data_IF_661731261866
#
_entry.id   IF_661731261866
#
_cell.length_a   1.000
_cell.length_b   1.000
_cell.length_c   1.000
_cell.angle_alpha   90.00
_cell.angle_beta   90.00
_cell.angle_gamma   90.00
#
_symmetry.space_group_name_H-M   'P 1'
#
loop_
_entity.id
_entity.type
_entity.pdbx_description
1 polymer ?
#
# COMPACT_ATOMS: atom_id res chain seq x y z
N UNK A 1 -4.72 11.80 -20.48
CA UNK A 1 -4.20 11.39 -19.45
C UNK A 1 -4.75 10.24 -18.80
N UNK A 2 -3.55 9.24 -18.97
CA UNK A 2 -3.76 8.25 -18.38
C UNK A 2 -3.56 8.10 -16.99
N UNK A 3 -4.64 6.89 -16.34
CA UNK A 3 -4.13 6.94 -14.82
C UNK A 3 -2.76 6.87 -14.04
N UNK A 4 -1.64 6.38 -14.50
CA UNK A 4 -0.40 6.59 -14.40
C UNK A 4 -0.51 8.26 -13.43
N UNK A 5 -0.43 8.93 -14.68
CA UNK A 5 -0.86 10.53 -15.03
C UNK A 5 -1.31 11.09 -14.24
N UNK A 6 -1.96 10.53 -14.17
CA UNK A 6 -3.49 11.31 -13.11
C UNK A 6 -3.16 10.86 -11.56
N UNK A 7 -2.31 9.72 -11.12
CA UNK A 7 -1.68 9.06 -10.13
C UNK A 7 -0.31 9.89 -9.86
N UNK A 8 0.34 10.15 -10.64
CA UNK A 8 1.97 10.75 -10.25
C UNK A 8 1.38 12.41 -10.04
N UNK A 9 0.31 13.25 -10.77
CA UNK A 9 0.16 14.36 -10.50
C UNK A 9 -0.30 14.81 -9.29
N UNK A 10 -1.35 13.53 -8.53
CA UNK A 10 -1.69 13.96 -7.60
C UNK A 10 -0.40 13.85 -6.37
N UNK A 11 0.33 12.61 -6.15
CA UNK A 11 1.19 12.15 -5.69
C UNK A 11 1.95 13.17 -5.75
N UNK A 12 2.85 14.30 -6.49
CA UNK A 12 3.50 15.40 -6.58
C UNK A 12 2.87 16.51 -5.56
N UNK A 13 1.51 16.73 -5.39
CA UNK A 13 1.02 17.68 -4.67
C UNK A 13 1.60 17.38 -3.29
N UNK A 14 1.59 16.11 -2.89
CA UNK A 14 1.31 15.56 -0.99
C UNK A 14 3.00 15.36 -0.78
N UNK A 15 3.30 15.01 -1.82
CA UNK A 15 5.09 13.96 -2.17
C UNK A 15 5.76 13.96 -2.87
N UNK A 16 6.44 14.86 -3.35
CA UNK A 16 6.47 15.37 -4.32
C UNK A 16 8.72 14.53 -4.74
N UNK A 17 9.05 14.17 -3.03
CA UNK A 17 9.91 13.44 -3.25
C UNK A 17 9.63 12.15 -3.70
N UNK A 18 8.52 11.06 -3.23
CA UNK A 18 8.21 9.66 -3.80
C UNK A 18 7.81 10.18 -5.26
N UNK A 19 7.31 11.15 -5.58
CA UNK A 19 6.77 11.25 -6.71
C UNK A 19 8.02 11.38 -8.10
N UNK A 20 8.44 11.96 -7.84
CA UNK A 20 10.38 11.81 -8.61
C UNK A 20 10.62 10.23 -8.36
N UNK A 21 10.73 9.72 -7.30
CA UNK A 21 11.46 8.42 -7.48
C UNK A 21 10.41 7.38 -8.56
N UNK A 22 9.13 7.44 -8.04
CA UNK A 22 8.27 6.67 -8.82
C UNK A 22 8.11 6.97 -10.42
N UNK A 23 8.43 8.26 -10.63
CA UNK A 23 8.21 8.87 -11.76
C UNK A 23 9.40 7.78 -13.15
N UNK A 24 10.80 7.88 -12.08
CA UNK A 24 11.70 7.28 -12.80
C UNK A 24 11.91 5.81 -12.85
N UNK A 25 10.89 5.41 -12.21
CA UNK A 25 10.69 3.79 -12.18
C UNK A 25 10.18 3.33 -13.32
N UNK A 26 10.75 2.38 -14.23
CA UNK A 26 10.27 1.66 -15.32
C UNK A 26 8.85 1.16 -15.03
N UNK A 27 8.18 0.23 -15.81
CA UNK A 27 7.13 -0.38 -15.77
C UNK A 27 7.90 -1.86 -15.45
N UNK A 28 7.24 -2.26 -14.00
CA UNK A 28 8.04 -3.64 -13.43
C UNK A 28 7.76 -4.98 -14.46
N UNK A 29 8.45 -5.77 -14.51
CA UNK A 29 8.16 -6.77 -15.35
C UNK A 29 8.32 -8.33 -14.30
N UNK A 30 8.18 -7.57 -13.27
CA UNK A 30 8.76 -8.90 -11.73
C UNK A 30 6.87 -8.59 -11.34
N UNK A 31 6.23 -7.80 -11.74
CA UNK A 31 4.80 -7.60 -11.22
C UNK A 31 3.88 -7.53 -12.37
N UNK A 32 2.76 -8.95 -12.59
CA UNK A 32 2.05 -9.12 -13.50
C UNK A 32 0.92 -8.46 -12.88
N UNK A 33 0.18 -7.85 -13.44
CA UNK A 33 -1.13 -7.52 -13.41
C UNK A 33 -2.34 -8.03 -13.78
N UNK A 34 -2.97 -9.48 -12.76
CA UNK A 34 -4.07 -9.83 -13.10
C UNK A 34 -5.47 -9.45 -12.70
N UNK A 35 -6.69 -10.06 -13.40
CA UNK A 35 -7.99 -9.73 -13.25
C UNK A 35 -8.58 -11.06 -11.28
N UNK A 36 -9.06 -10.67 -10.60
CA UNK A 36 -9.89 -11.43 -9.56
C UNK A 36 -11.03 -11.80 -10.41
N UNK A 37 -11.84 -12.90 -9.95
CA UNK A 37 -12.80 -13.29 -10.62
C UNK A 37 -14.09 -12.08 -10.75
N UNK A 38 -14.21 -11.28 -10.19
CA UNK A 38 -15.20 -10.25 -9.82
C UNK A 38 -14.53 -8.84 -10.30
N UNK A 39 -13.45 -9.06 -11.35
CA UNK A 39 -13.09 -8.09 -12.17
C UNK A 39 -11.80 -7.04 -11.77
N UNK A 40 -11.50 -7.19 -10.43
CA UNK A 40 -10.42 -6.40 -9.84
C UNK A 40 -9.56 -6.40 -10.03
N UNK A 41 -8.35 -5.91 -10.65
CA UNK A 41 -6.93 -5.70 -10.05
C UNK A 41 -6.19 -6.42 -8.90
N UNK A 42 -5.29 -7.41 -9.53
CA UNK A 42 -4.52 -8.18 -8.20
C UNK A 42 -2.98 -8.27 -9.22
N UNK A 43 -1.67 -7.97 -7.89
CA UNK A 43 -0.70 -8.21 -8.24
C UNK A 43 -0.19 -9.60 -7.94
N UNK A 44 0.57 -10.27 -9.22
CA UNK A 44 0.95 -11.40 -8.96
C UNK A 44 2.54 -11.22 -9.09
N UNK A 45 3.52 -12.19 -8.29
CA UNK A 45 4.78 -12.40 -8.50
C UNK A 45 4.95 -13.73 -8.56
N UNK A 46 5.70 -13.95 -9.58
CA UNK A 46 5.44 -15.27 -10.04
C UNK A 46 4.27 -15.80 -10.24
N UNK A 47 4.20 -17.03 -9.18
CA UNK A 47 2.86 -18.11 -9.32
C UNK A 47 2.61 -17.61 -8.03
N UNK A 48 2.92 -16.41 -7.51
CA UNK A 48 1.90 -16.00 -6.06
C UNK A 48 1.07 -14.86 -5.78
N UNK A 49 -0.26 -15.18 -5.71
CA UNK A 49 -0.86 -13.70 -6.08
C UNK A 49 -0.88 -12.86 -4.54
N UNK A 50 -1.07 -11.74 -4.01
CA UNK A 50 -0.81 -11.25 -2.87
C UNK A 50 -2.24 -10.83 -2.54
N UNK A 51 -3.09 -11.23 -3.33
CA UNK A 51 -4.73 -10.61 -2.93
C UNK A 51 -5.82 -11.88 -3.23
N UNK A 52 -6.38 -12.26 -3.11
CA UNK A 52 -7.36 -13.02 -3.16
C UNK A 52 -8.16 -12.78 -5.07
N UNK A 53 -7.73 -14.16 -5.68
CA UNK A 53 -8.39 -14.12 -7.16
C UNK A 53 -9.48 -14.43 -7.63
N UNK A 54 -10.69 -14.30 -6.35
CA UNK A 54 -11.69 -13.98 -6.39
C UNK A 54 -12.75 -12.67 -5.88
N UNK A 55 -12.41 -12.15 -4.25
CA UNK A 55 -12.80 -11.50 -4.36
C UNK A 55 -11.98 -10.65 -3.43
N UNK A 56 -11.01 -9.92 -3.83
CA UNK A 56 -10.00 -8.81 -2.90
C UNK A 56 -10.40 -8.00 -2.36
N UNK A 57 -11.90 -7.39 -2.70
CA UNK A 57 -12.25 -6.38 -1.60
C UNK A 57 -13.17 -6.82 -0.48
N UNK A 58 -13.60 -8.02 -0.15
CA UNK A 58 -14.30 -8.83 0.86
C UNK A 58 -12.77 -9.45 1.72
N UNK A 59 -11.77 -9.74 1.00
CA UNK A 59 -10.39 -10.02 2.01
C UNK A 59 -10.04 -8.69 2.55
N UNK A 60 -9.70 -7.64 1.89
CA UNK A 60 -9.80 -6.36 2.67
C UNK A 60 -10.15 -5.89 3.71
N UNK A 61 -11.75 -6.22 3.54
CA UNK A 61 -12.67 -5.49 4.42
C UNK A 61 -12.65 -6.73 6.03
N UNK A 62 -12.42 -8.13 5.63
CA UNK A 62 -12.37 -9.19 6.33
C UNK A 62 -10.49 -8.48 7.60
N UNK A 63 -10.01 -8.14 7.00
CA UNK A 63 -8.64 -7.67 7.82
C UNK A 63 -8.64 -6.68 8.55
N UNK A 64 -9.77 -5.75 8.29
CA UNK A 64 -10.01 -4.76 9.28
C UNK A 64 -11.20 -4.87 10.19
N UNK A 65 -11.93 -6.27 9.92
CA UNK A 65 -12.83 -6.41 10.38
C UNK A 65 -12.67 -6.08 12.11
N UNK A 66 -11.59 -7.03 13.18
CA UNK A 66 -11.40 -6.57 14.37
C UNK A 66 -10.94 -4.91 14.31
N UNK A 67 -10.11 -4.18 13.51
CA UNK A 67 -9.67 -2.86 13.70
C UNK A 67 -10.62 -1.93 14.16
N UNK A 68 -9.78 -1.37 15.23
CA UNK A 68 -10.58 -0.53 16.18
C UNK A 68 -9.43 0.54 16.77
N UNK A 69 -10.05 2.05 16.20
CA UNK A 69 -9.14 3.28 16.37
C UNK A 69 -8.34 3.60 17.48
N UNK A 70 -7.13 3.38 17.91
CA UNK A 70 -6.69 3.90 18.97
C UNK A 70 -6.11 5.42 19.07
N UNK A 71 -7.10 5.99 20.28
CA UNK A 71 -6.82 7.37 19.98
C UNK A 71 -5.22 8.11 20.44
N UNK A 72 -4.90 8.68 19.91
CA UNK A 72 -3.83 9.71 19.76
C UNK A 72 -2.38 8.73 19.00
N UNK A 73 -3.19 7.32 18.46
CA UNK A 73 -2.28 6.43 17.61
C UNK A 73 -2.40 6.88 15.78
N UNK A 74 -1.22 6.75 15.23
CA UNK A 74 -1.33 6.92 13.90
C UNK A 74 -1.18 4.76 13.71
N UNK A 75 -2.05 4.01 12.47
CA UNK A 75 -1.93 2.52 11.96
C UNK A 75 -0.68 2.81 10.76
N UNK A 76 0.27 2.15 11.02
CA UNK A 76 0.89 1.89 10.02
C UNK A 76 0.72 0.28 9.87
N UNK A 77 0.56 0.25 8.16
CA UNK A 77 0.46 -1.19 7.38
C UNK A 77 1.97 -1.11 6.94
N UNK A 78 2.10 -2.76 7.34
CA UNK A 78 3.54 -2.94 6.87
C UNK A 78 2.59 -4.06 4.95
N UNK A 79 3.50 -3.65 4.07
CA UNK A 79 2.84 -4.17 2.42
C UNK A 79 1.88 -3.62 2.25
N UNK A 80 1.62 -2.64 0.61
CA UNK A 80 0.57 -1.98 0.15
C UNK A 80 -0.09 -3.04 -0.59
N UNK A 81 1.04 -3.59 -1.51
CA UNK A 81 0.54 -4.53 -2.80
C UNK A 81 -0.70 -3.49 -3.21
N UNK A 82 -2.13 -3.87 -3.83
CA UNK A 82 -2.66 -2.92 -4.69
C UNK A 82 -3.97 -1.89 -3.74
N UNK A 83 -3.74 -2.18 -1.91
CA UNK A 83 -3.97 -1.40 -1.04
C UNK A 83 -5.46 -2.03 -0.65
N UNK A 84 -6.28 -2.92 -1.11
CA UNK A 84 -7.58 -3.07 -1.15
C UNK A 84 -7.86 -2.95 0.79
N UNK A 85 -7.01 -3.60 1.45
CA UNK A 85 -6.65 -3.64 3.03
C UNK A 85 -6.96 -2.24 3.76
N UNK A 86 -5.64 -0.93 2.67
CA UNK A 86 -5.73 0.47 3.14
C UNK A 86 -7.20 0.81 2.72
N UNK A 87 -7.33 0.84 1.54
CA UNK A 87 -8.98 1.14 1.52
C UNK A 87 -9.81 1.24 2.74
N UNK A 88 -10.31 0.02 3.06
CA UNK A 88 -10.90 -0.69 4.28
C UNK A 88 -10.71 -0.13 5.27
N UNK A 89 -9.39 0.24 5.80
CA UNK A 89 -8.62 0.81 6.72
C UNK A 89 -8.90 2.35 7.00
N UNK A 90 -8.57 2.95 6.06
CA UNK A 90 -9.47 4.32 5.80
C UNK A 90 -10.77 5.01 5.90
N UNK A 91 -11.60 4.12 5.80
CA UNK A 91 -13.26 4.01 6.43
C UNK A 91 -13.35 4.06 7.82
N UNK A 92 -12.03 2.96 8.40
CA UNK A 92 -12.27 2.84 10.08
C UNK A 92 -11.72 3.83 10.89
N UNK A 93 -10.49 4.86 9.93
CA UNK A 93 -9.68 5.66 10.43
C UNK A 93 -10.30 7.22 10.48
N UNK A 94 -10.38 7.43 11.13
CA UNK A 94 -10.59 9.26 11.32
C UNK A 94 -9.38 9.93 10.71
N UNK A 95 -8.01 9.88 11.67
CA UNK A 95 -7.14 10.54 11.30
C UNK A 95 -6.24 9.77 10.19
N UNK A 96 -4.46 10.28 10.03
CA UNK A 96 -3.43 9.79 9.35
C UNK A 96 -3.59 8.21 9.26
N UNK A 97 -2.86 7.75 8.38
CA UNK A 97 -2.11 6.25 8.27
C UNK A 97 -1.54 6.29 7.50
N UNK A 98 -0.44 5.79 7.99
CA UNK A 98 0.85 5.21 6.88
C UNK A 98 1.09 4.01 6.69
N UNK A 99 1.64 3.95 5.24
CA UNK A 99 2.11 2.31 4.07
C UNK A 99 3.90 2.25 4.38
N UNK A 100 3.96 1.26 4.69
CA UNK A 100 5.54 0.61 4.34
C UNK A 100 5.33 -0.01 2.95
N UNK A 101 5.84 0.04 1.70
CA UNK A 101 5.83 -0.91 1.11
C UNK A 101 7.17 -0.99 1.02
N UNK A 102 7.57 -2.16 0.98
CA UNK A 102 9.61 -2.28 0.85
C UNK A 102 10.11 -2.03 -0.71
N UNK A 103 8.77 -2.08 -1.45
CA UNK A 103 9.45 -2.77 -3.22
C UNK A 103 8.55 -1.55 -4.03
N UNK A 104 9.85 -0.94 -4.46
CA UNK A 104 9.37 0.33 -5.67
C UNK A 104 8.18 -0.23 -6.78
N UNK A 105 9.15 -1.21 -7.48
CA UNK A 105 8.02 -1.86 -8.22
C UNK A 105 6.68 -2.16 -8.12
N UNK A 106 6.64 -2.46 -6.74
CA UNK A 106 4.76 -2.72 -6.25
C UNK A 106 4.35 -1.27 -6.69
N UNK A 107 5.10 -0.37 -6.05
CA UNK A 107 3.98 1.18 -5.62
C UNK A 107 4.26 1.85 -7.02
N UNK A 108 4.96 1.31 -8.03
CA UNK A 108 5.18 1.77 -9.55
C UNK A 108 3.90 0.93 -10.25
N UNK A 109 3.63 -0.27 -9.83
CA UNK A 109 2.29 -1.06 -10.66
C UNK A 109 1.16 -1.03 -10.13
N UNK A 110 1.13 -0.04 -8.84
CA UNK A 110 -0.23 0.27 -7.85
C UNK A 110 -0.54 1.35 -8.35
N UNK A 111 -0.13 2.03 -8.86
CA UNK A 111 0.14 3.40 -9.82
C UNK A 111 -0.52 3.39 -11.27
N UNK A 112 -0.47 2.48 -11.54
CA UNK A 112 -0.68 1.80 -13.05
C UNK A 112 -2.12 1.76 -13.03
N UNK A 113 -2.46 0.94 -11.88
CA UNK A 113 -3.85 0.36 -12.28
C UNK A 113 -4.61 0.57 -11.17
N UNK A 114 -4.34 1.41 -9.63
CA UNK A 114 -5.27 1.43 -8.67
C UNK A 114 -5.60 3.06 -8.73
N UNK A 115 -6.66 3.94 -8.90
CA UNK A 115 -6.82 5.25 -8.42
C UNK A 115 -6.57 5.46 -6.89
N UNK A 116 -5.55 6.46 -6.94
CA UNK A 116 -4.62 6.92 -5.35
C UNK A 116 -5.47 8.12 -4.97
N UNK A 117 -6.56 8.90 -5.91
CA UNK A 117 -7.82 9.65 -4.89
C UNK A 117 -8.12 9.25 -3.92
N UNK A 118 -8.79 8.03 -3.36
CA UNK A 118 -9.31 7.68 -2.10
C UNK A 118 -8.31 7.66 -1.02
N UNK A 119 -6.82 7.30 -1.17
CA UNK A 119 -6.15 7.07 -0.38
C UNK A 119 -5.09 8.46 0.51
N UNK A 120 -5.10 9.50 -0.64
CA UNK A 120 -4.42 10.88 -0.46
C UNK A 120 -6.00 12.03 0.11
N UNK A 121 -5.45 13.10 1.33
CA UNK A 121 -4.47 13.11 1.24
C UNK A 121 -3.93 12.31 2.77
N UNK A 122 -4.55 11.39 3.46
CA UNK A 122 -4.69 10.85 4.54
C UNK A 122 -3.86 9.31 4.78
N UNK A 123 -2.82 9.21 3.41
CA UNK A 123 -2.32 8.63 3.53
C UNK A 123 -0.74 8.70 3.51
N UNK A 124 0.12 8.22 4.21
CA UNK A 124 1.14 8.68 4.07
C UNK A 124 2.50 7.08 3.53
N UNK A 125 2.71 7.93 2.30
CA UNK A 125 3.69 6.27 1.90
C UNK A 125 5.28 6.58 2.17
N UNK A 126 5.68 5.23 2.70
CA UNK A 126 6.82 4.97 2.61
C UNK A 126 7.73 4.11 1.74
N UNK A 127 7.87 4.29 0.74
CA UNK A 127 8.08 3.18 -0.30
C UNK A 127 9.65 2.79 -0.44
N UNK A 128 9.80 1.74 -0.86
CA UNK A 128 11.61 0.88 -1.02
C UNK A 128 12.71 2.05 0.79
N UNK A 129 11.86 1.93 1.40
CA UNK A 129 12.98 3.08 2.85
C UNK A 129 13.80 1.93 3.81
N UNK A 130 14.14 1.39 4.14
CA UNK A 130 14.78 0.53 4.96
C UNK A 130 13.82 1.03 6.45
N UNK A 131 13.84 0.08 7.01
CA UNK A 131 12.71 0.41 8.51
C UNK A 131 13.67 0.94 9.40
N UNK A 132 14.97 0.54 9.93
CA UNK A 132 15.50 1.39 10.90
C UNK A 132 15.59 3.09 10.56
N UNK A 133 16.38 3.28 9.65
CA UNK A 133 15.69 4.70 8.75
C UNK A 133 14.54 5.27 9.12
N UNK A 134 13.48 4.52 8.68
CA UNK A 134 12.29 4.58 8.99
C UNK A 134 12.06 4.97 10.85
N UNK A 135 12.27 4.81 11.62
CA UNK A 135 12.68 3.79 12.84
C UNK A 135 13.34 5.75 13.66
N UNK A 136 14.10 5.90 12.76
CA UNK A 136 15.37 6.92 12.93
C UNK A 136 15.01 8.07 13.58
N UNK A 137 14.00 8.08 11.94
CA UNK A 137 13.06 9.94 11.67
C UNK A 137 11.88 9.84 12.11
N UNK A 138 10.81 8.64 12.77
CA UNK A 138 9.98 8.83 12.88
C UNK A 138 9.91 8.59 14.19
N UNK A 139 8.67 9.04 15.71
CA UNK A 139 9.08 8.84 16.65
C UNK A 139 7.85 7.32 16.43
N UNK A 140 8.20 6.19 16.48
CA UNK A 140 7.19 5.46 16.56
C UNK A 140 6.56 5.13 17.95
N UNK A 141 6.57 5.55 18.96
CA UNK A 141 5.66 5.60 20.29
C UNK A 141 4.27 5.70 20.15
N UNK A 142 3.58 6.42 18.94
CA UNK A 142 2.60 6.69 18.30
C UNK A 142 2.27 5.34 17.22
N UNK A 143 2.62 4.74 16.98
CA UNK A 143 2.06 3.57 15.46
C UNK A 143 1.64 2.31 16.40
N UNK A 144 0.75 2.13 15.86
CA UNK A 144 -0.32 0.96 15.95
C UNK A 144 0.23 -0.07 14.39
N UNK A 145 1.31 -0.73 14.88
CA UNK A 145 1.75 -1.78 13.59
C UNK A 145 0.80 -2.43 12.67
N UNK A 146 -0.08 -2.61 12.41
CA UNK A 146 -0.77 -3.75 10.96
C UNK A 146 0.27 -4.90 10.30
N UNK A 147 0.13 -6.06 10.81
CA UNK A 147 0.66 -6.64 9.80
C UNK A 147 -0.60 -7.53 8.85
N UNK A 148 -0.27 -8.03 7.57
CA UNK A 148 -1.03 -8.32 6.53
C UNK A 148 -0.46 -9.47 5.96
N UNK A 149 -1.43 -10.73 6.70
CA UNK A 149 -0.85 -12.10 6.31
C UNK A 149 -0.26 -12.68 5.23
N UNK A 150 -0.69 -12.35 3.81
CA UNK A 150 -0.15 -12.56 2.33
C UNK A 150 1.57 -11.65 2.66
N UNK A 151 1.65 -10.74 2.66
CA UNK A 151 2.81 -9.77 2.97
C UNK A 151 3.89 -10.65 3.76
N UNK A 152 3.44 -11.15 4.98
CA UNK A 152 4.52 -11.97 5.68
C UNK A 152 4.82 -13.18 4.86
N UNK A 153 4.01 -13.56 4.82
CA UNK A 153 4.31 -15.14 3.68
C UNK A 153 5.32 -14.67 3.10
N UNK A 154 5.69 -13.95 2.07
CA UNK A 154 6.63 -13.48 1.08
C UNK A 154 8.28 -12.68 1.49
N UNK A 155 8.04 -11.73 2.67
CA UNK A 155 8.93 -11.93 3.53
C UNK A 155 9.41 -12.46 5.11
N UNK A 156 9.66 -13.10 4.80
CA UNK A 156 10.20 -14.17 6.48
C UNK A 156 11.46 -13.55 6.85
N UNK A 157 12.37 -13.52 6.21
CA UNK A 157 13.78 -12.60 7.26
C UNK A 157 13.63 -11.08 7.66
N UNK A 158 12.66 -10.68 7.42
CA UNK A 158 12.86 -8.73 7.81
C UNK A 158 11.61 -9.19 8.74
N UNK A 159 11.40 -9.43 9.78
CA UNK A 159 10.61 -9.58 10.78
C UNK A 159 11.83 -10.01 12.37
#
# INVERSE_FOLDING_TARGET
MNLFQKNLTLLHQHDPSLARRVETEPFPDSVAVTASKDGHPIPRIGSVSLHSTYRPLEEGARWVSGFRECAGKIPVVYGLGFGYHIRQLLRKTSGELAVIEPWMPMFRAFLEVMDLSPFLPRTRFWVAEPVPKLMARCSPEGWEVLSHRPTVRLEAPYF
#
